data_IF_499352970114
#
_entry.id   IF_499352970114
#
_cell.length_a   1.000
_cell.length_b   1.000
_cell.length_c   1.000
_cell.angle_alpha   90.00
_cell.angle_beta   90.00
_cell.angle_gamma   90.00
#
_symmetry.space_group_name_H-M   'P 1'
#
loop_
_entity.id
_entity.type
_entity.pdbx_description
1 polymer ?
#
# COMPACT_ATOMS: atom_id res chain seq x y z
N UNK A 1 -2.26 -5.53 17.89
CA UNK A 1 -2.22 -5.21 17.29
C UNK A 1 -3.14 -4.43 15.88
N UNK A 2 -2.98 -3.22 15.45
CA UNK A 2 -3.96 -2.60 14.86
C UNK A 2 -3.02 -2.01 13.87
N UNK A 3 -3.49 -1.89 12.60
CA UNK A 3 -2.66 -1.74 11.23
C UNK A 3 -3.38 0.27 11.71
N UNK A 4 -2.74 0.65 11.57
CA UNK A 4 -1.95 2.01 11.36
C UNK A 4 -2.50 2.68 9.90
N UNK A 5 -1.62 2.21 8.91
CA UNK A 5 -1.57 2.74 7.33
C UNK A 5 -0.66 1.76 6.71
N UNK A 6 -1.43 1.32 5.25
CA UNK A 6 -1.21 0.25 4.70
C UNK A 6 -1.03 1.43 3.27
N UNK A 7 -0.11 1.08 2.05
CA UNK A 7 0.73 1.46 0.85
C UNK A 7 1.01 0.65 0.40
N UNK A 8 0.02 -0.05 -1.01
CA UNK A 8 0.48 -0.37 -2.66
C UNK A 8 1.07 0.14 -3.52
N UNK A 9 2.36 -0.05 -3.86
CA UNK A 9 2.56 1.10 -5.81
C UNK A 9 2.36 0.09 -6.10
N UNK A 10 1.58 -0.01 -7.36
CA UNK A 10 1.60 -0.74 -8.69
C UNK A 10 2.00 -0.19 -9.68
N UNK A 11 3.41 -0.99 -10.53
CA UNK A 11 3.63 -0.39 -11.78
C UNK A 11 3.27 -1.36 -13.32
N UNK A 12 2.98 -0.33 -13.79
CA UNK A 12 2.49 -1.57 -15.54
C UNK A 12 3.02 -1.06 -16.27
N UNK A 13 3.19 -0.93 -17.30
CA UNK A 13 3.04 -0.11 -19.10
C UNK A 13 1.75 -0.56 -20.14
N UNK A 14 1.48 0.11 -20.52
CA UNK A 14 -0.06 0.29 -21.16
C UNK A 14 0.14 1.47 -22.31
N UNK A 15 -0.94 1.26 -23.89
CA UNK A 15 -1.11 2.10 -24.03
C UNK A 15 -1.69 3.58 -23.49
N UNK A 16 -1.69 4.65 -23.87
CA UNK A 16 -2.81 6.16 -22.85
C UNK A 16 -4.11 5.98 -23.19
N UNK A 17 -4.22 4.90 -24.16
CA UNK A 17 -5.55 4.41 -24.64
C UNK A 17 -6.22 3.87 -23.85
N UNK A 18 -5.09 2.49 -23.46
CA UNK A 18 -5.75 1.74 -22.41
C UNK A 18 -5.85 2.00 -21.04
N UNK A 19 -5.38 2.74 -20.51
CA UNK A 19 -5.20 3.48 -19.38
C UNK A 19 -6.85 4.57 -19.19
N UNK A 20 -6.65 4.91 -20.29
CA UNK A 20 -8.21 5.84 -20.18
C UNK A 20 -9.20 4.90 -20.21
N UNK A 21 -9.42 3.89 -20.60
CA UNK A 21 -10.45 2.90 -20.41
C UNK A 21 -10.27 2.54 -19.10
N UNK A 22 -9.38 2.00 -18.36
CA UNK A 22 -9.18 1.83 -17.08
C UNK A 22 -9.96 2.94 -16.17
N UNK A 23 -9.29 3.96 -16.16
CA UNK A 23 -10.12 5.57 -15.38
C UNK A 23 -11.11 5.62 -15.35
N UNK A 24 -11.59 5.56 -16.91
CA UNK A 24 -13.56 5.45 -16.82
C UNK A 24 -14.30 4.40 -16.67
N UNK A 25 -13.67 2.93 -16.70
CA UNK A 25 -14.47 1.51 -15.77
C UNK A 25 -14.48 1.51 -14.74
N UNK A 26 -13.39 2.37 -14.01
CA UNK A 26 -13.14 2.74 -12.27
C UNK A 26 -13.88 4.03 -12.21
N UNK A 27 -14.35 4.32 -12.67
CA UNK A 27 -14.96 5.65 -11.74
C UNK A 27 -14.06 6.67 -11.46
N UNK A 28 -13.18 6.81 -12.29
CA UNK A 28 -11.93 7.34 -11.18
C UNK A 28 -12.02 8.71 -11.64
N UNK A 29 -11.72 10.03 -11.19
CA UNK A 29 -11.32 11.46 -11.32
C UNK A 29 -10.21 11.83 -11.91
N UNK A 30 -10.47 12.82 -13.11
CA UNK A 30 -9.21 13.15 -13.53
C UNK A 30 -8.68 14.36 -12.55
N UNK A 31 -7.71 14.38 -12.43
CA UNK A 31 -6.46 14.97 -11.52
C UNK A 31 -6.81 16.92 -12.06
N UNK A 32 -6.58 17.84 -10.97
CA UNK A 32 -6.66 18.80 -11.46
C UNK A 32 -5.31 18.98 -12.42
N UNK A 33 -5.11 20.58 -13.37
CA UNK A 33 -4.61 20.07 -14.02
C UNK A 33 -3.83 19.12 -14.90
N UNK A 34 -4.47 18.13 -15.07
CA UNK A 34 -4.24 17.06 -16.37
C UNK A 34 -4.86 17.06 -17.57
N UNK A 35 -4.25 17.94 -18.21
CA UNK A 35 -5.01 18.33 -19.67
C UNK A 35 -4.32 19.97 -20.14
N UNK A 36 -3.72 20.21 -19.83
CA UNK A 36 -3.30 21.88 -20.22
C UNK A 36 -1.85 21.70 -21.42
N UNK A 37 -1.42 21.15 -21.76
CA UNK A 37 -0.39 21.16 -22.81
C UNK A 37 -1.24 20.10 -24.71
N UNK A 38 -1.23 20.85 -25.51
CA UNK A 38 -1.99 20.58 -26.66
C UNK A 38 -1.49 19.67 -27.19
N UNK A 39 -0.73 18.64 -26.58
CA UNK A 39 0.13 17.19 -27.16
C UNK A 39 -0.51 15.87 -26.46
N UNK A 40 -1.04 15.71 -25.78
CA UNK A 40 -1.04 14.77 -24.49
C UNK A 40 -1.82 14.55 -23.69
N UNK A 41 -2.55 13.21 -23.93
CA UNK A 41 -3.55 13.34 -23.08
C UNK A 41 -3.49 12.44 -21.98
N UNK A 42 -3.56 13.26 -20.76
CA UNK A 42 -3.46 12.75 -19.39
C UNK A 42 -4.24 12.36 -18.92
N UNK A 43 -3.86 10.48 -18.62
CA UNK A 43 -4.61 9.52 -17.63
C UNK A 43 -4.52 9.20 -16.35
N UNK A 44 -4.02 10.86 -15.98
CA UNK A 44 -3.73 11.31 -14.72
C UNK A 44 -4.70 11.41 -13.77
N UNK A 45 -5.79 10.46 -13.05
CA UNK A 45 -6.85 10.51 -12.06
C UNK A 45 -6.51 9.94 -10.42
N UNK A 46 -7.27 10.39 -10.26
CA UNK A 46 -7.55 9.77 -8.60
C UNK A 46 -9.19 9.50 -7.85
N UNK A 47 -9.05 8.97 -7.09
CA UNK A 47 -10.20 8.45 -6.59
C UNK A 47 -10.14 8.34 -4.83
N UNK A 48 -11.16 8.51 -4.17
CA UNK A 48 -11.45 8.60 -3.07
C UNK A 48 -12.86 6.79 -2.43
N UNK A 49 -12.30 6.04 -2.13
CA UNK A 49 -13.25 4.98 -2.23
C UNK A 49 -13.78 4.77 -0.29
N UNK A 50 -14.77 5.08 0.21
CA UNK A 50 -15.34 4.67 1.51
C UNK A 50 -15.37 2.99 1.78
N UNK A 51 -15.64 2.32 2.96
CA UNK A 51 -15.83 0.98 3.19
C UNK A 51 -17.19 0.48 2.72
N UNK A 52 -17.16 -0.58 2.30
CA UNK A 52 -18.93 -0.72 2.67
C UNK A 52 -18.56 -2.18 2.76
N UNK A 53 -19.95 -2.11 3.53
CA UNK A 53 -20.02 -3.81 4.08
C UNK A 53 -19.36 -3.87 5.66
N UNK A 54 -18.43 -4.86 5.73
CA UNK A 54 -17.49 -5.80 6.64
C UNK A 54 -15.64 -5.51 6.89
N UNK A 55 -16.24 -3.98 5.88
CA UNK A 55 -14.83 -3.36 5.30
C UNK A 55 -13.93 -2.66 6.39
N UNK A 56 -13.24 -2.84 7.00
CA UNK A 56 -12.87 -1.90 7.88
C UNK A 56 -13.11 -0.59 7.88
N UNK A 57 -12.64 0.30 9.40
CA UNK A 57 -12.38 1.75 9.70
C UNK A 57 -11.98 2.32 8.03
N UNK A 58 -11.14 2.10 7.08
CA UNK A 58 -9.89 2.53 6.72
C UNK A 58 -10.67 2.69 5.32
N UNK A 59 -10.34 4.26 4.39
CA UNK A 59 -11.45 4.34 3.14
C UNK A 59 -9.66 4.68 2.72
N UNK A 60 -10.39 4.13 1.42
CA UNK A 60 -9.49 3.67 -0.09
C UNK A 60 -8.74 5.37 -0.93
N UNK A 61 -7.79 5.53 -0.79
CA UNK A 61 -6.93 6.77 -1.95
C UNK A 61 -6.20 5.60 -3.15
N UNK A 62 -7.06 6.10 -3.96
CA UNK A 62 -6.15 5.71 -5.37
C UNK A 62 -5.63 7.08 -6.14
N UNK A 63 -4.18 6.79 -6.56
CA UNK A 63 -3.11 8.31 -7.37
C UNK A 63 -2.60 7.56 -8.17
N UNK A 64 -3.45 7.75 -9.60
CA UNK A 64 -2.90 6.73 -10.76
C UNK A 64 -2.37 8.35 -11.88
N UNK A 65 -0.62 7.47 -11.65
CA UNK A 65 0.13 8.77 -12.67
C UNK A 65 1.16 8.59 -14.07
N UNK A 66 1.25 8.79 -14.83
CA UNK A 66 2.13 8.11 -15.50
C UNK A 66 3.45 8.40 -14.91
N UNK A 67 4.97 8.06 -15.80
CA UNK A 67 6.20 8.15 -15.36
C UNK A 67 6.67 9.37 -15.92
N UNK A 68 7.06 9.93 -15.22
CA UNK A 68 7.77 11.32 -15.84
C UNK A 68 8.95 10.82 -17.05
N UNK A 69 8.28 11.71 -18.21
CA UNK A 69 9.03 11.11 -19.87
C UNK A 69 8.56 9.77 -20.18
N UNK A 70 7.58 9.02 -19.86
CA UNK A 70 7.36 7.67 -19.98
C UNK A 70 6.19 7.59 -19.95
N UNK A 71 5.11 7.84 -20.85
CA UNK A 71 3.47 7.75 -20.75
C UNK A 71 3.21 6.13 -21.16
N UNK A 72 3.69 5.75 -21.33
CA UNK A 72 3.29 4.06 -21.24
C UNK A 72 2.92 3.87 -20.23
N UNK A 73 4.07 4.32 -19.04
CA UNK A 73 4.18 3.66 -17.83
C UNK A 73 3.81 4.43 -17.06
N UNK A 74 2.95 3.74 -16.00
CA UNK A 74 1.98 4.05 -14.76
C UNK A 74 2.27 3.35 -13.49
N UNK A 75 2.39 4.82 -12.73
CA UNK A 75 2.12 4.06 -11.38
C UNK A 75 0.58 4.14 -10.60
N UNK A 76 0.13 2.95 -10.27
CA UNK A 76 -1.13 3.45 -9.21
C UNK A 76 -0.78 3.26 -8.05
N UNK A 77 -1.02 4.29 -7.44
CA UNK A 77 -0.67 4.27 -5.56
C UNK A 77 -2.00 4.20 -4.53
N UNK A 78 -1.89 3.02 -3.83
CA UNK A 78 -3.30 2.57 -3.34
C UNK A 78 -3.28 3.02 -1.54
N UNK A 79 -3.52 4.11 -1.34
CA UNK A 79 -3.53 3.99 0.14
C UNK A 79 -4.48 3.47 1.31
N UNK A 80 -4.88 2.82 2.23
CA UNK A 80 -5.80 2.69 2.96
C UNK A 80 -5.72 3.53 4.33
N UNK A 81 -5.93 4.29 5.00
CA UNK A 81 -6.22 5.14 5.73
C UNK A 81 -7.25 5.33 6.72
N UNK A 82 -7.04 6.14 7.90
CA UNK A 82 -8.12 6.34 9.24
C UNK A 82 -9.09 7.81 7.86
N UNK A 83 -10.25 7.74 8.20
CA UNK A 83 -11.14 8.75 7.76
C UNK A 83 -10.53 10.10 9.20
N UNK A 84 -10.28 11.34 8.44
CA UNK A 84 -10.02 12.74 9.30
C UNK A 84 -11.36 12.69 10.27
N UNK A 85 -11.13 13.15 11.70
CA UNK A 85 -12.13 12.85 12.59
C UNK A 85 -13.05 13.85 12.48
N UNK A 86 -14.56 13.38 12.39
CA UNK A 86 -15.14 14.37 11.97
C UNK A 86 -16.13 13.71 10.39
N UNK A 87 -17.36 14.87 9.97
CA UNK A 87 -18.06 14.67 9.18
C UNK A 87 -17.15 14.38 7.92
N UNK A 88 -17.43 12.89 7.28
CA UNK A 88 -16.80 12.41 5.92
C UNK A 88 -17.18 14.13 4.88
N UNK A 89 -16.21 14.75 4.02
CA UNK A 89 -16.05 15.50 3.35
C UNK A 89 -17.45 15.37 2.17
N UNK A 90 -17.81 15.92 1.45
CA UNK A 90 -18.80 16.20 0.59
C UNK A 90 -17.82 15.37 -0.75
N UNK A 91 -16.73 15.79 -1.62
CA UNK A 91 -15.88 14.96 -2.29
C UNK A 91 -15.56 13.57 -1.71
N UNK A 92 -15.15 13.22 -1.14
CA UNK A 92 -14.77 11.83 -0.93
C UNK A 92 -16.01 10.83 -0.87
N UNK A 93 -17.44 11.31 -0.36
CA UNK A 93 -18.81 11.01 -0.65
C UNK A 93 -18.58 10.57 -2.43
N UNK A 94 -18.83 11.49 -2.69
CA UNK A 94 -19.09 11.64 -4.07
C UNK A 94 -18.39 11.18 -4.70
N UNK A 95 -16.95 11.24 -4.59
CA UNK A 95 -15.82 10.10 -5.40
C UNK A 95 -15.98 8.39 -5.11
N UNK A 96 -16.61 8.41 -3.99
CA UNK A 96 -16.69 7.09 -3.63
C UNK A 96 -17.81 6.18 -3.98
N UNK A 97 -18.81 7.38 -4.25
CA UNK A 97 -20.26 6.67 -5.02
C UNK A 97 -20.11 6.50 -6.46
N UNK A 98 -19.33 7.58 -7.01
CA UNK A 98 -18.54 7.10 -8.57
C UNK A 98 -18.03 5.92 -9.11
N UNK A 99 -17.28 5.44 -7.84
CA UNK A 99 -16.51 4.24 -8.02
C UNK A 99 -16.94 3.13 -7.34
N UNK A 100 -18.25 3.31 -6.23
CA UNK A 100 -19.24 2.10 -5.74
C UNK A 100 -18.38 1.64 -4.76
N UNK A 101 -17.57 2.24 -4.06
CA UNK A 101 -16.63 1.87 -2.85
C UNK A 101 -15.58 1.45 -3.03
N UNK A 102 -14.84 0.78 -2.03
CA UNK A 102 -13.35 0.51 -2.26
C UNK A 102 -13.11 -1.59 -2.79
N UNK A 103 -14.05 -1.90 -2.29
CA UNK A 103 -14.12 -3.50 -3.11
C UNK A 103 -14.48 -3.30 -4.56
N UNK A 104 -15.26 -2.55 -4.64
CA UNK A 104 -16.35 -2.29 -6.02
C UNK A 104 -14.95 -1.74 -7.31
N UNK A 105 -14.01 -0.89 -6.08
CA UNK A 105 -12.87 0.13 -7.62
C UNK A 105 -11.70 -0.85 -7.72
N UNK A 106 -11.46 -1.84 -6.22
CA UNK A 106 -10.71 -2.65 -7.28
C UNK A 106 -11.05 -3.76 -7.70
N UNK A 107 -11.96 -3.99 -7.79
CA UNK A 107 -12.49 -5.40 -8.68
C UNK A 107 -12.62 -5.09 -9.81
N UNK A 108 -13.01 -4.11 -10.24
CA UNK A 108 -12.95 -2.93 -11.49
C UNK A 108 -11.58 -2.98 -11.48
N UNK A 109 -10.40 -2.16 -10.95
CA UNK A 109 -9.13 -2.48 -11.45
C UNK A 109 -8.38 -3.61 -11.83
N UNK A 110 -9.12 -4.89 -10.60
CA UNK A 110 -8.28 -5.80 -11.41
C UNK A 110 -9.35 -6.11 -12.84
N UNK A 111 -9.96 -5.89 -13.09
CA UNK A 111 -10.78 -6.25 -14.31
C UNK A 111 -10.32 -5.89 -15.45
N UNK A 112 -9.71 -4.91 -15.76
CA UNK A 112 -9.51 -3.88 -16.53
C UNK A 112 -8.27 -3.28 -16.53
N UNK A 113 -6.93 -4.04 -15.53
CA UNK A 113 -6.09 -3.43 -15.43
C UNK A 113 -4.83 -3.85 -16.90
N UNK A 114 -4.90 -3.03 -17.02
CA UNK A 114 -3.55 -2.68 -18.73
C UNK A 114 -2.06 -3.30 -18.25
N UNK A 115 -2.01 -4.03 -18.74
CA UNK A 115 -0.14 -4.51 -18.76
C UNK A 115 0.13 -6.36 -18.56
N UNK A 116 -1.24 -6.57 -18.08
CA UNK A 116 -0.81 -8.17 -17.75
C UNK A 116 -2.18 -8.29 -17.99
N UNK A 117 -2.16 -9.59 -19.73
CA UNK A 117 -3.05 -9.88 -20.43
C UNK A 117 -2.94 -11.20 -19.24
N UNK A 118 -4.33 -11.74 -18.64
CA UNK A 118 -4.37 -12.72 -17.78
C UNK A 118 -4.21 -12.50 -16.46
N UNK A 119 -5.05 -12.71 -15.41
CA UNK A 119 -4.79 -12.71 -13.36
C UNK A 119 -3.64 -12.48 -13.25
N UNK A 120 -3.02 -12.52 -13.71
CA UNK A 120 -1.21 -12.87 -13.49
C UNK A 120 -0.93 -12.17 -12.33
N UNK A 121 -0.23 -12.48 -11.05
CA UNK A 121 0.41 -11.89 -9.71
C UNK A 121 1.11 -10.66 -10.20
N UNK A 122 0.81 -9.44 -9.79
CA UNK A 122 1.10 -7.80 -10.05
C UNK A 122 3.15 -7.84 -9.13
N UNK A 123 3.71 -6.98 -9.38
CA UNK A 123 4.70 -6.57 -8.33
C UNK A 123 4.76 -5.34 -8.04
N UNK A 124 4.48 -5.42 -6.48
CA UNK A 124 3.67 -4.53 -5.96
C UNK A 124 4.94 -3.71 -4.65
N UNK A 125 5.15 -2.82 -4.82
CA UNK A 125 6.00 -2.10 -3.38
C UNK A 125 4.79 -1.57 -2.52
N UNK A 126 5.47 -1.89 -1.07
CA UNK A 126 4.53 -2.50 0.36
C UNK A 126 4.85 -1.52 1.19
N UNK A 127 4.35 -0.94 2.10
CA UNK A 127 4.47 -0.14 2.79
C UNK A 127 3.38 -0.25 3.96
N UNK A 128 3.66 -0.54 5.23
CA UNK A 128 2.83 -0.64 6.43
C UNK A 128 3.45 -0.35 7.61
N UNK A 129 2.52 0.30 8.36
CA UNK A 129 2.68 0.58 9.57
C UNK A 129 1.78 0.12 10.78
N UNK A 130 2.18 -0.37 11.82
CA UNK A 130 1.26 -1.42 13.07
C UNK A 130 1.52 -0.51 14.07
N UNK A 131 0.66 -0.29 14.64
CA UNK A 131 0.56 -0.21 16.55
C UNK A 131 0.28 -1.52 17.25
N UNK A 132 1.19 -1.27 17.99
CA UNK A 132 1.53 -2.81 18.78
C UNK A 132 1.49 -2.66 20.63
N UNK A 133 0.57 -2.95 21.02
CA UNK A 133 1.11 -2.65 23.13
C UNK A 133 2.52 -4.05 22.94
N UNK A 134 3.07 -2.94 23.99
CA UNK A 134 4.68 -3.15 24.12
C UNK A 134 4.26 -4.18 25.42
N UNK A 135 3.03 -4.80 26.37
CA UNK A 135 3.11 -5.60 27.03
C UNK A 135 2.40 -6.57 26.51
N UNK A 136 2.05 -6.90 24.96
CA UNK A 136 1.44 -8.24 24.34
C UNK A 136 2.53 -8.42 23.42
N UNK A 137 3.66 -7.62 23.01
CA UNK A 137 4.65 -7.67 21.81
C UNK A 137 5.66 -6.77 21.62
N UNK A 138 6.63 -7.16 22.33
CA UNK A 138 7.93 -6.54 22.29
C UNK A 138 9.00 -7.06 21.41
N UNK A 139 9.98 -6.24 20.94
CA UNK A 139 10.76 -6.55 20.14
C UNK A 139 11.89 -7.11 20.32
N UNK A 140 12.52 -8.51 19.14
CA UNK A 140 13.26 -9.11 20.04
C UNK A 140 14.61 -8.63 20.12
N UNK A 141 15.42 -8.98 20.91
CA UNK A 141 17.17 -8.26 21.40
C UNK A 141 17.79 -8.24 19.94
N UNK A 142 17.82 -8.55 18.78
CA UNK A 142 18.30 -8.48 17.56
C UNK A 142 17.74 -7.27 17.02
N UNK A 143 16.80 -6.57 17.50
CA UNK A 143 16.20 -5.26 17.15
C UNK A 143 16.75 -4.09 18.14
N UNK A 144 17.86 -4.25 18.49
CA UNK A 144 18.04 -3.08 19.81
C UNK A 144 19.16 -2.74 18.86
N UNK A 145 19.86 -1.58 18.76
CA UNK A 145 21.12 -0.44 18.02
C UNK A 145 22.75 -1.64 18.47
N UNK A 146 22.80 -2.22 17.49
CA UNK A 146 24.19 -2.96 17.22
C UNK A 146 25.15 -2.70 16.28
N UNK A 147 26.45 -2.41 16.52
CA UNK A 147 27.35 -1.97 15.40
C UNK A 147 27.55 -2.97 14.52
N UNK A 148 27.43 -4.79 14.73
CA UNK A 148 27.17 -5.43 13.64
C UNK A 148 25.83 -5.99 13.47
N UNK A 149 25.91 -6.58 12.08
CA UNK A 149 25.04 -7.45 11.56
C UNK A 149 24.73 -8.44 12.58
N UNK A 150 23.31 -8.71 12.55
CA UNK A 150 22.74 -9.61 13.54
C UNK A 150 22.14 -10.94 12.70
N UNK A 151 21.84 -12.34 13.13
CA UNK A 151 21.10 -13.39 12.41
C UNK A 151 19.74 -13.61 13.35
N UNK A 152 18.71 -13.87 12.83
CA UNK A 152 17.18 -13.93 13.41
C UNK A 152 16.95 -14.49 12.35
N UNK A 153 15.91 -15.79 12.78
CA UNK A 153 15.04 -16.07 12.10
C UNK A 153 15.75 -16.87 10.51
N UNK A 154 16.64 -17.10 11.02
CA UNK A 154 17.08 -16.86 9.74
C UNK A 154 17.79 -16.05 8.25
N UNK A 155 17.12 -14.91 8.57
CA UNK A 155 18.03 -13.30 8.13
C UNK A 155 19.05 -12.79 8.80
N UNK A 156 19.73 -12.08 8.03
CA UNK A 156 20.77 -11.42 8.06
C UNK A 156 20.04 -9.58 8.36
N UNK A 157 20.42 -9.22 9.20
CA UNK A 157 19.77 -7.74 9.38
C UNK A 157 20.97 -6.90 9.77
N UNK A 158 20.96 -5.80 8.99
CA UNK A 158 21.63 -4.78 8.86
C UNK A 158 20.99 -3.49 9.26
N UNK A 159 21.85 -2.98 10.36
CA UNK A 159 21.15 -1.62 10.95
C UNK A 159 21.54 -0.56 10.38
N UNK A 160 20.53 0.57 10.01
CA UNK A 160 20.61 1.84 9.38
C UNK A 160 20.18 2.71 10.38
N UNK A 161 20.79 3.49 11.46
CA UNK A 161 20.43 4.65 12.55
C UNK A 161 18.86 3.70 13.25
N UNK A 162 18.22 3.87 12.42
CA UNK A 162 16.71 3.61 13.01
C UNK A 162 15.79 2.71 12.39
N UNK A 163 16.04 1.93 11.56
CA UNK A 163 15.60 0.43 10.58
C UNK A 163 17.15 -0.46 10.25
N UNK A 164 15.87 -1.23 10.70
CA UNK A 164 16.97 -2.78 9.82
C UNK A 164 16.48 -2.78 8.24
N UNK A 165 18.02 -3.75 7.79
CA UNK A 165 17.15 -3.97 6.53
C UNK A 165 17.65 -5.27 6.37
N UNK A 166 16.51 -6.14 5.69
CA UNK A 166 16.92 -7.50 5.73
C UNK A 166 17.22 -8.33 4.45
N UNK A 167 18.27 -9.01 4.40
CA UNK A 167 19.03 -9.31 3.48
C UNK A 167 17.86 -10.42 2.91
N UNK A 168 18.11 -10.38 1.43
CA UNK A 168 17.08 -11.53 0.85
C UNK A 168 17.96 -12.78 1.04
N UNK A 169 16.56 -14.13 0.78
CA UNK A 169 15.42 -13.98 1.00
C UNK A 169 14.84 -13.16 2.00
N UNK A 170 13.90 -12.05 1.72
CA UNK A 170 13.04 -11.33 2.70
C UNK A 170 11.83 -11.20 2.97
N UNK A 171 11.21 -11.70 1.30
CA UNK A 171 9.85 -12.00 1.09
C UNK A 171 8.97 -10.52 1.06
N UNK A 172 7.53 -10.13 1.79
CA UNK A 172 7.61 -8.63 1.67
C UNK A 172 7.54 -7.84 2.08
N UNK A 173 9.10 -8.17 3.28
CA UNK A 173 9.42 -6.94 4.08
C UNK A 173 10.98 -7.24 3.87
N UNK A 174 11.51 -6.18 3.33
CA UNK A 174 12.95 -5.71 3.00
C UNK A 174 14.11 -4.85 3.81
N UNK A 175 12.52 -3.78 5.06
CA UNK A 175 12.96 -3.19 5.50
C UNK A 175 12.17 -2.91 6.96
N UNK A 176 12.31 -2.71 8.47
CA UNK A 176 11.71 -2.64 9.38
C UNK A 176 12.29 -1.86 10.52
N UNK A 177 10.70 -0.59 10.39
CA UNK A 177 12.12 -0.12 11.55
C UNK A 177 11.10 0.13 12.84
N UNK A 178 11.34 0.29 14.01
CA UNK A 178 10.74 0.62 15.57
C UNK A 178 10.76 1.74 16.08
N UNK A 179 9.40 2.20 16.83
CA UNK A 179 9.29 3.58 17.22
C UNK A 179 8.76 3.57 18.73
N UNK A 180 8.77 3.92 19.66
CA UNK A 180 7.63 4.25 20.60
C UNK A 180 7.07 5.36 20.35
N UNK A 181 5.78 4.96 20.15
CA UNK A 181 4.49 6.19 19.92
C UNK A 181 4.38 6.64 21.42
N UNK A 182 3.76 5.89 22.26
CA UNK A 182 3.73 6.33 23.44
C UNK A 182 4.02 5.51 24.43
N UNK A 183 3.67 5.54 26.06
CA UNK A 183 3.74 4.68 27.02
C UNK A 183 2.93 3.17 26.92
N UNK A 184 3.51 1.83 26.87
CA UNK A 184 2.93 0.77 26.39
C UNK A 184 2.90 0.85 25.35
N UNK A 185 3.12 1.73 24.07
CA UNK A 185 2.99 1.40 22.60
C UNK A 185 3.98 1.65 21.69
N UNK A 186 4.02 0.78 21.03
CA UNK A 186 5.48 0.73 19.64
C UNK A 186 4.68 0.90 18.38
N UNK A 187 5.49 1.78 17.57
CA UNK A 187 5.09 1.86 15.98
C UNK A 187 5.62 0.60 15.24
N UNK A 188 5.53 0.15 14.32
CA UNK A 188 5.84 -1.38 13.31
C UNK A 188 6.07 -0.34 12.13
N UNK A 189 6.93 0.05 11.19
CA UNK A 189 7.17 0.44 10.12
C UNK A 189 7.58 -0.82 9.18
N UNK A 190 6.89 -1.44 8.58
CA UNK A 190 7.56 -2.34 7.53
C UNK A 190 7.27 -1.90 6.10
N UNK A 191 8.49 -2.50 5.04
CA UNK A 191 8.28 -1.73 3.51
C UNK A 191 8.87 -3.24 2.69
N UNK A 192 8.66 -3.34 1.55
CA UNK A 192 9.24 -4.48 0.68
C UNK A 192 8.10 -4.60 -0.69
N UNK A 193 8.62 -5.57 -0.95
CA UNK A 193 8.02 -5.97 -2.29
C UNK A 193 7.30 -7.21 -2.24
N UNK A 194 6.02 -7.30 -2.39
CA UNK A 194 5.79 -8.53 -2.99
C UNK A 194 4.47 -9.08 -4.12
N UNK A 195 4.48 -10.01 -4.74
CA UNK A 195 3.44 -10.73 -5.75
C UNK A 195 2.36 -10.85 -5.75
N UNK A 196 1.50 -10.62 -5.75
CA UNK A 196 -0.42 -10.75 -5.73
C UNK A 196 -1.12 -10.71 -6.93
N UNK A 197 -2.12 -11.22 -6.92
CA UNK A 197 -2.99 -10.96 -7.69
C UNK A 197 -3.71 -9.61 -7.13
N UNK A 198 -4.12 -8.74 -8.23
CA UNK A 198 -5.41 -7.83 -8.00
C UNK A 198 -6.21 -7.90 -7.87
N UNK A 199 -6.78 -7.69 -7.05
CA UNK A 199 -8.33 -7.90 -6.20
C UNK A 199 -8.86 -6.96 -5.08
N UNK A 200 -9.95 -7.82 -4.85
CA UNK A 200 -10.78 -6.83 -3.84
C UNK A 200 -9.83 -7.12 -2.65
N UNK A 201 -9.52 -8.34 -2.26
CA UNK A 201 -8.43 -9.24 -1.38
C UNK A 201 -7.49 -8.56 -0.60
N UNK A 202 -6.76 -7.67 -2.04
CA UNK A 202 -5.53 -6.87 -1.55
C UNK A 202 -5.00 -6.16 -0.54
N UNK A 203 -5.81 -5.74 0.48
CA UNK A 203 -5.39 -5.34 1.09
C UNK A 203 -5.42 -6.09 2.29
N UNK A 204 -6.22 -6.92 2.59
CA UNK A 204 -5.72 -8.20 3.44
C UNK A 204 -4.72 -9.02 3.39
N UNK A 205 -4.16 -9.42 2.17
CA UNK A 205 -3.57 -10.38 1.88
C UNK A 205 -2.04 -9.42 1.78
N UNK A 206 -2.01 -8.36 1.62
CA UNK A 206 -0.70 -7.50 2.15
C UNK A 206 -0.63 -7.27 3.72
N UNK A 207 -1.66 -6.88 4.22
CA UNK A 207 -1.42 -6.81 5.50
C UNK A 207 -0.97 -7.91 6.36
N UNK A 208 -1.67 -9.42 5.77
CA UNK A 208 -1.79 -10.50 6.40
C UNK A 208 0.11 -11.33 5.73
N UNK A 209 0.37 -10.74 4.68
CA UNK A 209 1.94 -10.91 4.31
C UNK A 209 2.96 -10.45 5.10
N UNK A 210 2.53 -8.61 5.10
CA UNK A 210 3.59 -7.91 5.63
C UNK A 210 3.68 -8.11 7.55
N UNK A 211 2.91 -8.69 7.92
CA UNK A 211 1.94 -8.75 9.10
C UNK A 211 3.53 -10.39 9.68
N UNK A 212 2.93 -11.45 8.55
CA UNK A 212 4.40 -12.26 9.16
C UNK A 212 5.25 -12.33 8.63
N UNK A 213 5.77 -11.14 8.03
CA UNK A 213 7.30 -11.21 8.06
C UNK A 213 7.79 -10.33 9.20
N UNK A 214 7.04 -9.39 9.77
CA UNK A 214 7.36 -8.38 10.85
C UNK A 214 7.42 -9.40 12.42
N UNK A 215 6.15 -10.34 12.27
CA UNK A 215 5.99 -11.09 13.36
C UNK A 215 7.38 -11.93 13.55
N UNK A 216 8.38 -12.30 12.82
CA UNK A 216 9.55 -12.69 13.15
C UNK A 216 10.24 -11.95 14.18
N UNK A 217 9.95 -10.98 13.60
CA UNK A 217 10.88 -10.09 14.91
C UNK A 217 10.46 -9.34 16.53
N UNK A 218 8.98 -9.40 16.40
CA UNK A 218 8.37 -9.75 17.69
C UNK A 218 8.01 -11.09 18.68
N UNK A 219 8.37 -10.93 19.99
CA UNK A 219 7.75 -11.88 20.76
C UNK A 219 7.10 -11.70 21.85
N UNK A 220 6.59 -12.67 22.35
CA UNK A 220 5.57 -12.08 24.16
C UNK A 220 6.63 -12.02 24.49
N UNK A 221 6.88 -10.33 25.92
CA UNK A 221 7.98 -10.20 26.58
C UNK A 221 8.49 -11.02 27.96
#
# INVERSE_FOLDING_TARGET
>A
MVLDSLEAVIHASASPRAWRRLVEAAGMSAMPGAGTSTRKVGYASYFYALPTGTSGPLYLVGDLRSSPGAEANARLKLRWELLPEGPTPQHIKSSSRAVGGWPEVLRRLSADWPGTPGKEAVGVDVTASFVIDEAALAPVPALRLKPKPVRQGGHQLAQTAVAWSIDPPSGPVHRVSIARLREGELVVAASGRHTLPLGPDMASALEGAVWQGVATFLRAP
#
